data_IF_508397488298
#
_entry.id   IF_508397488298
#
_cell.length_a   1.000
_cell.length_b   1.000
_cell.length_c   1.000
_cell.angle_alpha   90.00
_cell.angle_beta   90.00
_cell.angle_gamma   90.00
#
_symmetry.space_group_name_H-M   'P 1'
#
loop_
_entity.id
_entity.type
_entity.pdbx_description
1 polymer ?
#
# COMPACT_ATOMS: atom_id res chain seq x y z
N UNK A 1 -3.52 4.42 -46.83
CA UNK A 1 -3.46 3.64 -45.99
C UNK A 1 -5.30 3.05 -46.22
N UNK A 2 -5.88 1.80 -45.96
CA UNK A 2 -6.71 1.18 -46.25
C UNK A 2 -7.93 1.24 -44.79
N UNK A 3 -8.34 2.71 -44.49
CA UNK A 3 -8.71 3.20 -42.97
C UNK A 3 -10.32 2.47 -42.77
N UNK A 4 -10.43 1.62 -44.04
CA UNK A 4 -11.66 0.71 -43.37
C UNK A 4 -11.64 -0.76 -42.71
N UNK A 5 -10.20 -0.92 -42.36
CA UNK A 5 -10.08 -1.64 -41.57
C UNK A 5 -9.69 -1.78 -39.68
N UNK A 6 -9.73 0.21 -39.51
CA UNK A 6 -9.36 0.16 -38.49
C UNK A 6 -10.92 -0.23 -37.69
N UNK A 7 -12.06 -0.18 -37.98
CA UNK A 7 -13.48 -0.75 -37.49
C UNK A 7 -13.83 -2.09 -36.76
N UNK A 8 -12.69 -3.06 -37.96
CA UNK A 8 -12.56 -4.13 -37.76
C UNK A 8 -11.04 -4.75 -36.84
N UNK A 9 -10.43 -3.30 -36.23
CA UNK A 9 -9.35 -3.93 -36.11
C UNK A 9 -9.40 -4.28 -34.35
N UNK A 10 -8.38 -5.02 -34.32
CA UNK A 10 -8.17 -5.88 -32.83
C UNK A 10 -7.88 -4.33 -31.51
N UNK A 11 -7.78 -4.60 -30.47
CA UNK A 11 -7.71 -3.97 -28.96
C UNK A 11 -6.45 -4.01 -29.18
N UNK A 12 -5.76 -4.99 -29.75
CA UNK A 12 -3.94 -4.98 -29.62
C UNK A 12 -3.18 -4.40 -30.52
N UNK A 13 -4.28 -3.50 -31.67
CA UNK A 13 -3.71 -2.41 -32.64
C UNK A 13 -4.10 -0.79 -32.01
N UNK A 14 -4.15 -0.56 -31.13
CA UNK A 14 -4.49 0.38 -30.58
C UNK A 14 -3.85 0.89 -29.46
N UNK A 15 -2.95 2.15 -28.99
CA UNK A 15 -2.45 2.10 -28.17
C UNK A 15 -2.26 3.35 -27.15
N UNK A 16 -2.61 3.95 -26.08
CA UNK A 16 -2.50 5.12 -25.43
C UNK A 16 -0.75 5.27 -25.32
N UNK A 17 -0.81 6.78 -25.48
CA UNK A 17 0.36 7.80 -25.02
C UNK A 17 -0.28 8.15 -24.23
N UNK A 18 1.17 8.65 -23.12
CA UNK A 18 0.39 9.89 -22.28
C UNK A 18 0.18 11.04 -22.24
N UNK A 19 0.11 11.43 -23.37
CA UNK A 19 -0.47 13.09 -23.93
C UNK A 19 -1.82 12.50 -23.64
N UNK A 20 -2.76 11.38 -23.99
CA UNK A 20 -3.55 11.49 -24.52
C UNK A 20 -3.92 11.05 -25.60
N UNK A 21 -3.28 10.52 -26.74
CA UNK A 21 -3.10 10.47 -27.90
C UNK A 21 -3.38 9.03 -28.10
N UNK A 22 -4.26 8.19 -29.46
CA UNK A 22 -4.19 7.23 -29.39
C UNK A 22 -3.98 7.23 -30.60
N UNK A 23 -3.41 5.92 -31.37
CA UNK A 23 -2.28 5.76 -32.29
C UNK A 23 -3.36 4.09 -32.71
N UNK A 24 -3.41 4.07 -34.03
CA UNK A 24 -3.62 2.85 -34.55
C UNK A 24 -2.46 2.05 -35.65
N UNK A 25 -2.02 1.09 -35.38
CA UNK A 25 -1.25 0.31 -35.57
C UNK A 25 -1.57 -1.13 -36.39
N UNK A 26 -1.55 -1.24 -37.62
CA UNK A 26 -1.92 -2.06 -38.46
C UNK A 26 -1.36 -3.45 -38.25
N UNK A 27 -0.21 -3.44 -37.72
CA UNK A 27 0.80 -4.40 -38.05
C UNK A 27 1.27 -4.72 -36.06
N UNK A 28 0.47 -5.65 -35.79
CA UNK A 28 0.91 -5.80 -33.89
C UNK A 28 2.20 -6.05 -34.26
N UNK A 29 2.90 -6.58 -34.46
CA UNK A 29 4.29 -6.94 -34.41
C UNK A 29 5.15 -5.91 -34.46
N UNK A 30 4.20 -4.77 -35.14
CA UNK A 30 5.71 -3.40 -34.97
C UNK A 30 5.65 -2.21 -33.58
N UNK A 31 7.11 -2.58 -33.14
CA UNK A 31 6.72 -1.61 -31.84
C UNK A 31 6.79 0.19 -32.33
N UNK A 32 6.39 0.54 -33.45
CA UNK A 32 6.17 1.70 -33.48
C UNK A 32 4.51 2.00 -33.16
N UNK A 33 4.47 3.33 -33.09
CA UNK A 33 3.07 3.52 -32.61
C UNK A 33 2.17 3.53 -33.46
N UNK A 34 2.28 3.84 -34.77
CA UNK A 34 1.19 3.78 -35.64
C UNK A 34 0.68 5.21 -36.05
N UNK A 35 -0.34 5.53 -36.83
CA UNK A 35 -0.80 6.40 -37.23
C UNK A 35 -1.65 7.51 -35.63
N UNK A 36 -1.95 8.46 -35.18
CA UNK A 36 -2.97 8.96 -34.39
C UNK A 36 -4.23 9.10 -35.14
N UNK A 37 -5.20 8.85 -34.45
CA UNK A 37 -6.35 8.27 -35.33
C UNK A 37 -7.20 9.12 -33.92
N UNK A 38 -7.04 9.41 -33.00
CA UNK A 38 -8.12 10.00 -32.27
C UNK A 38 -7.31 10.62 -30.21
N UNK A 39 -7.80 11.71 -29.58
CA UNK A 39 -7.49 11.91 -28.71
C UNK A 39 -8.23 12.14 -27.04
N UNK A 40 -7.73 11.24 -26.22
CA UNK A 40 -8.77 11.14 -24.69
C UNK A 40 -8.58 12.64 -24.74
N UNK A 41 -10.47 13.29 -24.63
CA UNK A 41 -10.65 14.73 -23.53
C UNK A 41 -11.22 14.17 -22.53
N UNK A 42 -11.29 15.32 -21.83
CA UNK A 42 -12.13 15.46 -19.97
C UNK A 42 -13.49 14.84 -20.57
N UNK A 43 -14.23 14.18 -19.96
CA UNK A 43 -15.63 13.46 -19.69
C UNK A 43 -16.67 13.60 -18.62
N UNK A 44 -17.31 13.02 -18.63
CA UNK A 44 -18.21 13.02 -17.65
C UNK A 44 -17.91 12.75 -15.82
N UNK A 45 -16.89 11.78 -16.18
CA UNK A 45 -16.40 11.30 -15.39
C UNK A 45 -14.54 10.72 -15.59
N UNK A 46 -14.11 10.55 -14.08
CA UNK A 46 -12.42 10.46 -14.28
C UNK A 46 -12.39 9.35 -15.32
N UNK A 47 -13.41 7.92 -15.07
CA UNK A 47 -12.56 7.05 -15.74
C UNK A 47 -13.62 6.88 -16.76
N UNK A 48 -14.21 7.61 -17.73
CA UNK A 48 -15.33 8.10 -18.45
C UNK A 48 -14.52 8.87 -19.57
N UNK A 49 -13.22 9.17 -19.98
CA UNK A 49 -13.22 9.89 -20.77
C UNK A 49 -13.65 10.02 -22.16
N UNK A 50 -13.86 11.50 -22.65
CA UNK A 50 -14.36 11.35 -24.40
C UNK A 50 -13.11 11.22 -25.12
N UNK A 51 -14.16 10.32 -26.30
CA UNK A 51 -13.56 10.41 -27.15
C UNK A 51 -13.17 11.37 -28.60
N UNK A 52 -12.34 12.23 -29.03
CA UNK A 52 -12.22 13.19 -30.13
C UNK A 52 -11.77 12.59 -31.02
N UNK A 53 -12.16 12.79 -32.68
CA UNK A 53 -11.54 12.09 -33.19
C UNK A 53 -10.31 13.12 -33.63
N UNK A 54 -9.33 12.59 -34.53
CA UNK A 54 -8.42 13.64 -35.23
C UNK A 54 -8.55 13.37 -36.45
N UNK A 55 -8.41 14.21 -37.83
CA UNK A 55 -8.97 14.11 -39.11
C UNK A 55 -8.29 13.14 -40.11
N UNK A 56 -9.05 11.89 -39.60
CA UNK A 56 -9.27 10.96 -39.99
C UNK A 56 -10.14 10.35 -41.56
N UNK A 57 -9.66 10.61 -42.44
CA UNK A 57 -9.96 10.59 -43.71
C UNK A 57 -10.82 9.45 -44.12
N UNK A 58 -11.88 9.32 -44.72
CA UNK A 58 -12.26 7.76 -45.21
C UNK A 58 -12.93 7.03 -44.39
N UNK A 59 -13.81 7.02 -43.32
CA UNK A 59 -14.18 6.28 -42.08
C UNK A 59 -15.70 7.17 -41.53
N UNK A 60 -16.21 6.54 -41.71
CA UNK A 60 -17.66 6.84 -40.46
C UNK A 60 -17.21 7.48 -39.54
N UNK A 61 -17.22 9.16 -38.68
CA UNK A 61 -17.06 9.41 -37.34
C UNK A 61 -17.53 8.51 -36.57
N UNK A 62 -19.22 8.52 -36.69
CA UNK A 62 -19.38 8.31 -35.84
C UNK A 62 -19.17 6.21 -35.26
N UNK A 63 -19.07 5.52 -36.23
CA UNK A 63 -18.75 3.98 -36.36
C UNK A 63 -17.21 4.06 -35.03
N UNK A 64 -16.43 5.39 -35.78
CA UNK A 64 -15.05 4.97 -35.43
C UNK A 64 -14.93 5.38 -34.09
N UNK A 65 -15.75 6.58 -33.58
CA UNK A 65 -15.94 6.93 -32.39
C UNK A 65 -16.59 5.95 -31.10
N UNK A 66 -17.99 4.96 -31.68
CA UNK A 66 -18.11 4.06 -30.62
C UNK A 66 -17.30 2.94 -30.54
N UNK A 67 -16.09 2.70 -31.63
CA UNK A 67 -14.98 1.59 -31.73
C UNK A 67 -13.99 2.35 -30.78
N UNK A 68 -13.51 3.35 -30.64
CA UNK A 68 -12.47 3.67 -30.05
C UNK A 68 -12.99 3.78 -28.25
N UNK A 69 -14.48 4.10 -27.81
CA UNK A 69 -15.04 4.34 -27.07
C UNK A 69 -14.89 2.56 -26.64
N UNK A 70 -15.64 1.67 -27.06
CA UNK A 70 -15.44 0.43 -26.53
C UNK A 70 -14.15 -0.16 -26.39
N UNK A 71 -12.78 0.79 -27.04
CA UNK A 71 -11.69 -0.24 -26.80
C UNK A 71 -11.22 1.04 -25.54
N UNK A 72 -11.04 2.16 -25.47
CA UNK A 72 -10.96 3.20 -24.36
C UNK A 72 -11.37 1.83 -23.08
N UNK A 73 -12.51 1.73 -22.75
CA UNK A 73 -13.58 0.86 -21.71
C UNK A 73 -12.96 -0.35 -21.76
N UNK A 74 -12.53 -1.51 -22.76
CA UNK A 74 -11.62 -2.21 -22.46
C UNK A 74 -10.51 -1.82 -21.88
N UNK A 75 -9.47 -0.90 -22.40
CA UNK A 75 -8.43 -0.98 -21.97
C UNK A 75 -8.31 -0.40 -20.44
N UNK A 76 -9.32 0.44 -20.12
CA UNK A 76 -9.21 0.85 -18.61
C UNK A 76 -9.54 -0.12 -17.89
N UNK A 77 -10.43 -1.00 -18.28
CA UNK A 77 -10.59 -2.64 -17.55
C UNK A 77 -9.74 -3.24 -17.62
N UNK A 78 -9.34 -3.07 -18.32
CA UNK A 78 -7.61 -4.46 -18.23
C UNK A 78 -6.38 -4.10 -17.43
N UNK A 79 -6.52 -2.13 -17.81
CA UNK A 79 -6.03 -2.06 -16.73
C UNK A 79 -5.64 -1.87 -15.24
N UNK A 80 -6.79 -1.01 -14.46
CA UNK A 80 -7.92 -0.70 -13.32
C UNK A 80 -8.64 -1.65 -13.15
N UNK A 81 -8.56 -2.77 -13.64
CA UNK A 81 -9.14 -3.78 -13.62
C UNK A 81 -10.41 -4.19 -12.02
N UNK A 82 -9.25 -3.72 -10.70
CA UNK A 82 -9.92 -3.71 -9.66
C UNK A 82 -10.55 -2.34 -9.39
N UNK A 83 -10.27 -1.13 -9.86
CA UNK A 83 -11.13 -0.07 -9.90
C UNK A 83 -12.78 -0.60 -10.27
N UNK A 84 -12.81 -0.69 -11.53
CA UNK A 84 -13.95 -1.50 -12.34
C UNK A 84 -14.72 -2.48 -11.46
N UNK A 85 -14.29 -3.02 -11.00
CA UNK A 85 -14.66 -4.26 -10.33
C UNK A 85 -15.87 -4.03 -9.25
N UNK A 86 -15.23 -2.84 -8.82
CA UNK A 86 -15.99 -1.91 -7.31
C UNK A 86 -17.38 -2.13 -7.58
N UNK A 87 -17.77 -1.44 -8.95
CA UNK A 87 -19.30 -1.58 -9.73
C UNK A 87 -19.82 -2.60 -10.06
N UNK A 88 -18.97 -3.91 -10.30
CA UNK A 88 -19.34 -5.48 -10.35
C UNK A 88 -20.10 -5.83 -9.77
N UNK A 89 -21.15 -6.93 -9.62
CA UNK A 89 -21.56 -7.62 -8.30
C UNK A 89 -20.80 -8.22 -8.00
N UNK A 90 -20.90 -9.00 -6.81
CA UNK A 90 -19.75 -9.63 -5.86
C UNK A 90 -20.21 -10.86 -6.12
N UNK A 91 -18.45 -11.61 -6.63
CA UNK A 91 -18.41 -12.59 -6.74
C UNK A 91 -18.46 -13.60 -5.68
N UNK A 92 -19.40 -14.59 -5.41
CA UNK A 92 -19.07 -15.12 -4.45
C UNK A 92 -18.03 -16.13 -4.41
N UNK A 93 -17.56 -16.86 -3.20
CA UNK A 93 -15.87 -17.37 -3.49
C UNK A 93 -16.43 -18.96 -3.66
N UNK A 94 -15.81 -19.66 -4.91
CA UNK A 94 -15.86 -20.23 -5.77
C UNK A 94 -15.08 -21.79 -4.32
N UNK A 95 -16.29 -22.89 -4.07
CA UNK A 95 -15.35 -24.16 -3.62
C UNK A 95 -14.33 -24.87 -4.34
N UNK A 96 -13.61 -25.29 -3.94
CA UNK A 96 -12.33 -25.95 -4.20
C UNK A 96 -12.83 -27.20 -3.91
N UNK A 97 -12.43 -28.00 -4.88
CA UNK A 97 -12.14 -29.85 -4.28
C UNK A 97 -11.33 -30.04 -3.48
N UNK A 98 -11.93 -30.73 -2.36
CA UNK A 98 -11.36 -31.02 -1.14
C UNK A 98 -11.14 -30.17 -0.22
N UNK A 99 -12.02 -29.02 0.02
CA UNK A 99 -11.61 -27.52 0.96
C UNK A 99 -13.30 -27.67 1.69
N UNK A 100 -13.10 -27.37 2.61
CA UNK A 100 -14.85 -26.98 3.51
C UNK A 100 -15.41 -25.83 2.89
N UNK A 101 -16.61 -25.98 2.29
CA UNK A 101 -17.13 -24.85 1.51
C UNK A 101 -16.94 -23.04 2.28
N UNK A 102 -16.56 -22.58 1.73
CA UNK A 102 -16.25 -21.37 2.28
C UNK A 102 -17.39 -20.12 2.55
N UNK A 103 -17.38 -19.60 3.65
CA UNK A 103 -18.72 -18.93 4.22
C UNK A 103 -19.33 -17.78 2.84
N UNK A 104 -20.55 -18.40 2.26
CA UNK A 104 -20.92 -17.27 1.89
C UNK A 104 -20.45 -15.82 2.12
N UNK A 105 -20.75 -14.80 0.96
CA UNK A 105 -20.29 -13.31 1.41
C UNK A 105 -21.70 -12.88 1.35
N UNK A 106 -22.08 -11.89 2.51
CA UNK A 106 -23.08 -10.95 3.03
C UNK A 106 -23.38 -10.13 1.78
N UNK A 107 -25.06 -9.96 1.78
CA UNK A 107 -25.36 -9.01 0.43
C UNK A 107 -24.74 -7.32 0.29
N UNK A 108 -24.59 -6.72 -0.40
CA UNK A 108 -23.63 -5.32 -0.28
C UNK A 108 -24.71 -4.41 0.65
N UNK A 109 -24.46 -3.86 1.84
CA UNK A 109 -25.36 -2.65 2.25
C UNK A 109 -25.44 -1.58 1.48
N UNK A 110 -26.05 -0.56 1.96
CA UNK A 110 -25.91 0.47 1.26
C UNK A 110 -24.50 1.51 2.04
N UNK A 111 -24.14 1.43 3.26
CA UNK A 111 -22.96 1.94 3.55
C UNK A 111 -21.78 1.48 2.86
N UNK A 112 -21.87 0.31 2.43
CA UNK A 112 -20.60 -0.84 1.93
C UNK A 112 -20.67 0.06 0.34
N UNK A 113 -21.93 -0.41 0.02
CA UNK A 113 -22.45 0.33 -1.11
C UNK A 113 -21.35 1.83 -1.69
N UNK A 114 -22.03 2.69 -0.57
CA UNK A 114 -21.60 4.39 -0.74
C UNK A 114 -19.86 4.45 -0.57
N UNK A 115 -19.62 3.95 0.40
CA UNK A 115 -18.10 3.24 0.35
C UNK A 115 -16.96 3.05 -1.02
N UNK A 116 -17.90 1.92 -1.35
CA UNK A 116 -17.92 1.22 -2.61
C UNK A 116 -17.25 2.48 -3.85
N UNK A 117 -18.53 3.39 -4.39
CA UNK A 117 -18.80 4.23 -4.84
C UNK A 117 -17.61 5.55 -5.13
N UNK A 118 -17.01 6.24 -3.38
CA UNK A 118 -16.64 6.58 -3.32
C UNK A 118 -15.17 6.31 -3.54
N UNK A 119 -14.99 5.02 -3.57
CA UNK A 119 -13.35 4.64 -3.72
C UNK A 119 -13.22 4.57 -5.61
N UNK A 120 -14.51 4.18 -5.69
CA UNK A 120 -14.73 4.13 -7.66
C UNK A 120 -14.29 5.76 -8.32
N UNK A 121 -14.91 6.51 -7.82
CA UNK A 121 -14.93 8.02 -8.16
C UNK A 121 -13.78 9.21 -7.67
N UNK A 122 -12.69 8.21 -6.74
CA UNK A 122 -11.51 8.70 -6.05
C UNK A 122 -10.28 7.74 -6.54
N UNK A 123 -10.82 7.02 -8.33
CA UNK A 123 -9.47 6.60 -8.33
C UNK A 123 -8.64 5.70 -7.74
N UNK A 124 -9.65 4.96 -6.78
CA UNK A 124 -9.34 3.45 -5.70
C UNK A 124 -8.40 4.14 -4.37
N UNK A 125 -8.50 5.35 -4.20
CA UNK A 125 -7.35 6.22 -2.86
C UNK A 125 -7.74 7.16 -2.83
N UNK A 126 -8.52 7.20 -1.52
CA UNK A 126 -9.11 8.38 -0.50
C UNK A 126 -9.11 8.43 0.81
N UNK A 127 -8.58 9.65 1.78
CA UNK A 127 -8.68 9.59 2.73
C UNK A 127 -9.88 9.35 4.01
N UNK A 128 -9.69 8.80 4.72
CA UNK A 128 -10.96 8.19 5.79
C UNK A 128 -11.03 8.87 6.15
N UNK A 129 -10.94 9.54 6.34
CA UNK A 129 -11.56 10.95 6.72
C UNK A 129 -13.03 11.64 6.00
N UNK A 130 -12.95 11.39 5.02
CA UNK A 130 -14.22 11.59 4.54
C UNK A 130 -15.51 10.44 4.31
N UNK A 131 -14.83 8.98 5.16
CA UNK A 131 -15.63 7.81 4.81
C UNK A 131 -16.06 8.18 6.11
N UNK A 132 -15.60 8.49 7.26
CA UNK A 132 -15.39 8.28 8.78
C UNK A 132 -17.24 7.89 9.51
N UNK A 133 -17.78 8.63 8.43
CA UNK A 133 -19.27 8.27 9.13
C UNK A 133 -19.86 7.23 8.70
N UNK A 134 -19.66 6.42 7.50
CA UNK A 134 -19.51 5.20 7.02
C UNK A 134 -19.45 4.14 7.54
N UNK A 135 -17.93 4.72 7.63
CA UNK A 135 -17.12 3.23 8.23
C UNK A 135 -17.95 3.13 10.21
N UNK A 136 -18.21 4.06 10.42
CA UNK A 136 -18.77 3.69 11.46
C UNK A 136 -20.21 3.37 11.68
N UNK A 137 -20.72 2.83 10.77
CA UNK A 137 -21.77 2.26 10.72
C UNK A 137 -21.92 0.86 10.30
N UNK A 138 -21.04 0.33 9.35
CA UNK A 138 -20.24 -0.86 9.23
C UNK A 138 -19.92 -2.47 10.28
N UNK A 139 -20.07 -3.09 9.79
CA UNK A 139 -20.14 -4.23 10.91
C UNK A 139 -19.37 -5.20 10.26
N UNK A 140 -19.03 -6.47 11.06
CA UNK A 140 -18.10 -7.33 10.75
C UNK A 140 -18.26 -8.06 9.13
N UNK A 141 -19.43 -8.16 8.72
CA UNK A 141 -19.51 -8.62 7.38
C UNK A 141 -19.45 -8.01 6.70
N UNK A 142 -19.79 -6.69 6.30
CA UNK A 142 -19.58 -5.56 6.08
C UNK A 142 -17.82 -5.16 5.51
N UNK A 143 -17.20 -5.88 6.61
CA UNK A 143 -15.71 -5.43 6.16
C UNK A 143 -14.99 -6.81 5.46
N UNK A 144 -16.11 -8.39 5.49
CA UNK A 144 -15.80 -9.04 4.51
C UNK A 144 -15.89 -8.58 3.12
N UNK A 145 -17.11 -8.00 2.88
CA UNK A 145 -17.64 -7.45 1.68
C UNK A 145 -16.18 -6.82 1.09
N UNK A 146 -15.93 -5.73 1.82
CA UNK A 146 -14.84 -4.18 1.21
C UNK A 146 -13.49 -5.31 1.08
N UNK A 147 -13.24 -6.85 1.81
CA UNK A 147 -11.98 -7.37 1.86
C UNK A 147 -12.33 -8.21 0.57
N UNK A 148 -13.45 -8.51 0.39
CA UNK A 148 -13.89 -9.26 -1.09
C UNK A 148 -13.47 -8.70 -2.28
N UNK A 149 -13.75 -7.20 -2.22
CA UNK A 149 -13.66 -6.28 -3.46
C UNK A 149 -12.35 -5.38 -2.90
N UNK A 150 -11.18 -6.16 -2.33
CA UNK A 150 -9.38 -5.49 -2.27
C UNK A 150 -9.76 -4.13 -1.68
N UNK A 151 -10.76 -3.98 -1.10
CA UNK A 151 -10.53 -2.51 -0.50
C UNK A 151 -10.19 -2.86 0.79
N UNK A 152 -8.73 -1.69 1.26
CA UNK A 152 -8.27 -1.85 2.75
C UNK A 152 -9.03 -0.68 3.46
N UNK A 153 -9.37 -0.45 4.29
CA UNK A 153 -9.80 0.50 5.56
C UNK A 153 -8.62 0.33 6.04
N UNK A 154 -7.89 1.36 5.62
CA UNK A 154 -6.44 2.01 6.18
C UNK A 154 -6.68 3.07 7.81
N UNK A 155 -5.59 2.64 8.46
CA UNK A 155 -5.58 3.93 9.78
C UNK A 155 -5.79 5.97 8.83
N UNK A 156 -5.31 5.57 7.89
CA UNK A 156 -5.08 7.07 7.56
C UNK A 156 -5.89 7.29 6.44
N UNK A 157 -5.61 6.24 5.35
CA UNK A 157 -6.20 5.97 3.86
C UNK A 157 -6.96 4.98 3.44
N UNK A 158 -8.19 5.06 3.08
CA UNK A 158 -8.67 3.97 2.29
C UNK A 158 -8.42 3.70 0.68
N UNK A 159 -8.32 2.74 0.27
CA UNK A 159 -7.36 2.30 -0.81
C UNK A 159 -7.86 0.80 -1.14
N UNK A 160 -7.52 0.48 -2.60
CA UNK A 160 -7.11 -0.46 -3.39
C UNK A 160 -5.18 -0.96 -3.45
N UNK A 161 -4.66 -2.05 -2.54
CA UNK A 161 -3.61 -1.98 -3.17
C UNK A 161 -3.16 -2.20 -3.60
N UNK A 162 -3.42 -3.11 -4.66
CA UNK A 162 -2.73 -3.73 -5.70
C UNK A 162 -2.83 -2.83 -6.70
N UNK A 163 -2.77 -1.34 -6.75
CA UNK A 163 -3.13 -0.25 -8.12
C UNK A 163 -1.75 0.14 -8.24
N UNK A 164 -0.96 -0.27 -7.13
CA UNK A 164 0.56 0.30 -7.31
C UNK A 164 1.45 -0.14 -8.60
N UNK A 165 1.05 -1.20 -10.13
CA UNK A 165 1.64 -1.30 -11.16
C UNK A 165 1.77 -0.02 -11.81
N UNK A 166 2.93 -0.17 -11.87
CA UNK A 166 3.57 1.59 -13.43
C UNK A 166 2.33 1.87 -14.10
N UNK A 167 1.63 0.98 -15.16
CA UNK A 167 0.80 1.20 -16.30
C UNK A 167 -0.50 1.79 -15.35
N UNK A 168 -0.69 1.26 -14.12
CA UNK A 168 -2.02 2.14 -13.58
C UNK A 168 -1.69 3.34 -13.51
N UNK A 169 -0.85 3.39 -12.51
CA UNK A 169 -0.28 4.47 -11.91
C UNK A 169 -0.02 5.58 -13.04
N UNK A 170 0.71 5.12 -14.32
CA UNK A 170 0.58 6.52 -15.56
C UNK A 170 -1.26 6.81 -16.03
N UNK A 171 -1.58 5.69 -16.20
CA UNK A 171 -3.28 5.97 -16.64
C UNK A 171 -4.13 6.36 -15.85
N UNK A 172 -4.13 6.54 -14.41
CA UNK A 172 -4.89 7.05 -13.10
C UNK A 172 -4.32 8.71 -13.42
N UNK A 173 -2.82 8.89 -13.48
CA UNK A 173 -2.69 10.14 -13.90
C UNK A 173 -2.80 11.22 -14.96
N UNK A 174 -2.87 10.04 -16.04
CA UNK A 174 -3.92 11.04 -17.45
C UNK A 174 -5.34 11.16 -17.28
N UNK A 175 -6.20 10.14 -16.76
CA UNK A 175 -7.19 10.19 -16.49
C UNK A 175 -7.51 11.43 -15.38
N UNK A 176 -6.88 11.42 -14.57
CA UNK A 176 -6.98 12.34 -13.17
C UNK A 176 -6.95 13.91 -13.95
N UNK A 177 -5.74 14.02 -14.42
CA UNK A 177 -5.36 15.30 -15.47
C UNK A 177 -6.31 15.89 -16.29
N UNK A 178 -6.72 14.75 -17.01
CA UNK A 178 -7.84 14.68 -18.41
C UNK A 178 -9.42 15.50 -17.26
N UNK A 179 -9.63 15.00 -16.70
CA UNK A 179 -10.61 15.59 -15.77
C UNK A 179 -10.65 16.50 -14.80
N UNK A 180 -9.48 16.89 -14.34
CA UNK A 180 -9.01 18.02 -13.66
C UNK A 180 -8.79 19.49 -14.73
N UNK A 181 -8.25 19.01 -15.85
CA UNK A 181 -8.30 20.01 -17.09
C UNK A 181 -6.57 20.39 -16.69
N UNK A 182 -5.57 19.21 -16.32
CA UNK A 182 -4.19 19.66 -15.73
C UNK A 182 -3.71 19.27 -17.14
N UNK A 183 -2.40 19.73 -17.18
CA UNK A 183 -1.52 19.78 -18.26
C UNK A 183 -0.67 17.77 -18.75
N UNK A 184 -0.92 17.56 -19.85
CA UNK A 184 -0.42 16.07 -20.10
C UNK A 184 1.03 16.48 -20.83
N UNK A 185 1.89 15.72 -21.05
CA UNK A 185 2.14 14.44 -20.31
C UNK A 185 1.63 14.67 -18.36
N UNK A 186 1.14 14.12 -17.69
CA UNK A 186 1.06 13.34 -16.42
C UNK A 186 2.74 13.55 -15.85
N UNK A 187 2.91 14.65 -14.81
CA UNK A 187 4.29 14.14 -13.90
C UNK A 187 3.97 13.28 -12.99
N UNK A 188 4.03 12.04 -13.24
CA UNK A 188 3.74 11.12 -12.45
C UNK A 188 5.34 10.28 -12.42
N UNK A 189 5.61 9.67 -11.18
CA UNK A 189 6.88 8.83 -10.73
C UNK A 189 7.38 7.71 -11.59
N UNK A 190 8.91 8.35 -11.70
CA UNK A 190 9.49 7.21 -12.24
C UNK A 190 9.46 5.61 -12.30
N UNK A 191 9.18 4.42 -12.79
CA UNK A 191 8.60 3.20 -12.69
C UNK A 191 9.53 2.82 -11.29
N UNK A 192 9.14 2.05 -10.51
CA UNK A 192 9.74 1.17 -9.16
C UNK A 192 10.08 2.10 -8.63
N UNK A 193 10.11 3.60 -8.81
CA UNK A 193 10.66 4.74 -7.19
C UNK A 193 9.57 4.44 -6.06
N UNK A 194 9.76 4.18 -4.55
CA UNK A 194 8.81 4.33 -4.00
C UNK A 194 8.36 5.19 -3.14
N UNK A 195 9.53 6.09 -3.06
CA UNK A 195 8.89 7.27 -2.88
C UNK A 195 9.89 8.27 -3.35
N UNK A 196 9.68 9.83 -3.70
CA UNK A 196 10.38 10.73 -4.19
C UNK A 196 10.09 11.98 -3.65
N UNK A 197 11.12 13.12 -3.61
CA UNK A 197 11.47 14.21 -2.74
C UNK A 197 9.79 15.39 -3.46
N UNK A 198 9.11 16.05 -3.18
CA UNK A 198 8.57 17.08 -3.76
C UNK A 198 8.85 18.05 -2.84
N UNK A 199 8.33 19.07 -3.73
CA UNK A 199 7.74 20.39 -3.08
C UNK A 199 6.39 20.53 -2.48
N UNK A 200 5.65 20.26 -1.19
CA UNK A 200 4.61 19.68 -0.40
C UNK A 200 3.67 21.26 -0.78
N UNK A 201 4.28 22.46 -1.26
CA UNK A 201 3.52 23.68 -1.23
C UNK A 201 3.37 23.79 -2.63
N UNK A 202 4.34 23.47 -3.87
CA UNK A 202 4.20 23.56 -5.46
C UNK A 202 3.38 22.75 -5.93
N UNK A 203 3.27 21.39 -5.66
CA UNK A 203 2.84 20.09 -6.12
C UNK A 203 1.39 19.84 -5.71
N UNK A 204 0.38 19.39 -6.52
CA UNK A 204 -0.69 18.86 -6.49
C UNK A 204 -1.12 17.92 -5.81
N UNK A 205 -1.59 17.75 -4.46
CA UNK A 205 -1.30 16.58 -3.23
C UNK A 205 -2.96 15.66 -3.19
N UNK A 206 -3.90 16.37 -4.52
CA UNK A 206 -5.12 15.32 -4.91
C UNK A 206 -4.68 14.17 -5.88
N UNK A 207 -4.13 15.14 -6.91
CA UNK A 207 -3.33 14.52 -8.26
C UNK A 207 -2.47 13.05 -7.83
N UNK A 208 -1.66 13.35 -6.21
CA UNK A 208 -0.32 12.45 -6.04
C UNK A 208 -1.13 11.66 -5.39
N UNK A 209 -2.49 11.79 -4.42
CA UNK A 209 -3.11 10.82 -3.76
C UNK A 209 -3.67 9.67 -4.70
N UNK A 210 -4.45 10.45 -5.96
CA UNK A 210 -5.19 9.87 -7.17
C UNK A 210 -4.01 8.75 -7.72
N UNK A 211 -3.14 8.96 -8.09
CA UNK A 211 -2.01 7.99 -8.27
C UNK A 211 -1.67 7.23 -7.59
N UNK A 212 -1.79 7.08 -6.19
CA UNK A 212 -1.67 6.12 -5.46
C UNK A 212 -0.07 6.85 -4.47
N UNK A 213 0.32 8.00 -4.89
CA UNK A 213 1.55 8.43 -4.42
C UNK A 213 1.32 9.83 -3.14
N UNK A 214 0.11 9.09 -1.89
CA UNK A 214 0.38 10.38 -1.56
C UNK A 214 1.40 11.06 -0.69
N UNK A 215 1.34 12.48 -0.33
CA UNK A 215 2.55 13.76 -0.21
C UNK A 215 2.16 13.62 1.62
N UNK A 216 3.42 13.04 2.33
CA UNK A 216 3.65 13.18 3.78
C UNK A 216 4.88 14.14 3.99
N UNK A 217 4.78 15.39 4.44
CA UNK A 217 6.27 15.77 4.49
C UNK A 217 6.57 16.58 2.97
N UNK A 218 8.16 16.58 2.74
CA UNK A 218 8.33 16.55 1.73
C UNK A 218 8.34 15.49 0.48
N UNK A 219 7.71 14.05 0.74
CA UNK A 219 7.72 13.21 -0.06
C UNK A 219 6.31 12.76 -0.16
N UNK A 220 6.52 12.32 -1.54
CA UNK A 220 5.12 11.74 -2.45
C UNK A 220 5.64 9.75 -1.79
N UNK A 221 4.69 8.98 -1.50
CA UNK A 221 5.16 8.26 -1.09
C UNK A 221 4.12 7.03 -1.66
N UNK A 222 4.71 5.93 -2.53
CA UNK A 222 3.95 4.82 -2.75
C UNK A 222 2.86 3.99 -1.99
N UNK A 223 1.77 4.16 -1.76
CA UNK A 223 0.92 4.15 -0.78
C UNK A 223 0.77 2.52 -0.26
N UNK A 224 1.60 0.90 -0.65
CA UNK A 224 1.79 0.27 -0.45
C UNK A 224 2.69 -0.18 0.68
N UNK A 225 3.64 1.01 0.35
CA UNK A 225 4.64 1.64 1.59
C UNK A 225 4.99 1.99 2.70
N UNK A 226 3.87 2.97 2.24
CA UNK A 226 3.49 3.70 3.50
C UNK A 226 2.47 3.16 4.51
N UNK A 227 1.83 2.26 3.87
CA UNK A 227 0.94 1.64 4.94
C UNK A 227 1.76 0.47 5.75
N UNK A 228 3.16 0.05 5.15
CA UNK A 228 3.24 -0.97 5.46
C UNK A 228 4.22 0.07 6.87
N UNK A 229 4.35 0.81 6.74
CA UNK A 229 5.27 1.68 7.89
C UNK A 229 4.27 1.97 8.96
N UNK A 230 2.93 2.64 8.37
CA UNK A 230 2.11 2.44 9.13
C UNK A 230 1.35 1.65 10.49
N UNK A 231 1.43 0.23 9.37
CA UNK A 231 0.91 -0.85 10.21
C UNK A 231 2.58 -1.09 11.18
N UNK A 232 3.33 -0.71 10.70
CA UNK A 232 4.62 -1.12 11.63
C UNK A 232 4.55 -0.01 13.21
N UNK A 233 3.93 0.94 12.52
CA UNK A 233 4.17 1.69 13.95
C UNK A 233 2.99 2.03 14.88
N UNK A 234 1.59 1.13 14.44
CA UNK A 234 0.68 1.03 15.28
C UNK A 234 0.99 -0.42 15.95
N UNK A 235 1.53 -1.43 15.07
CA UNK A 235 1.92 -2.63 16.08
C UNK A 235 3.07 -2.69 16.85
N UNK A 236 4.19 -1.31 16.98
CA UNK A 236 5.29 -0.96 17.75
C UNK A 236 4.58 -0.50 19.23
N UNK A 237 3.67 0.18 18.92
CA UNK A 237 3.28 1.33 19.76
C UNK A 237 2.57 0.59 21.17
N UNK A 238 3.57 1.09 22.29
CA UNK A 238 3.07 0.84 23.76
C UNK A 238 2.73 2.46 24.32
N UNK A 239 1.48 2.12 24.84
CA UNK A 239 0.96 2.96 26.09
C UNK A 239 0.70 4.63 25.12
N UNK A 240 0.63 4.91 23.57
CA UNK A 240 0.83 5.67 23.33
C UNK A 240 1.89 6.50 22.23
N UNK A 241 3.30 5.81 22.64
CA UNK A 241 4.12 5.88 22.33
C UNK A 241 4.97 4.92 21.07
N UNK A 242 5.47 5.28 20.56
CA UNK A 242 6.56 4.16 19.61
C UNK A 242 7.69 5.18 19.00
N UNK A 243 9.05 3.78 19.18
CA UNK A 243 10.27 4.15 18.36
C UNK A 243 10.17 4.25 17.23
N UNK A 244 10.83 5.47 16.66
CA UNK A 244 11.11 5.02 14.69
C UNK A 244 12.17 3.87 14.77
N UNK A 245 12.25 3.14 14.02
CA UNK A 245 12.99 2.28 13.26
C UNK A 245 13.81 2.52 11.67
N UNK A 246 15.15 2.02 11.86
CA UNK A 246 15.67 2.22 10.67
C UNK A 246 15.50 1.40 9.47
N UNK A 247 14.65 0.65 9.44
CA UNK A 247 13.62 -0.40 8.14
C UNK A 247 12.73 0.70 8.00
N UNK A 248 12.22 1.07 9.06
CA UNK A 248 11.01 2.26 8.29
C UNK A 248 11.56 3.20 7.12
N UNK A 249 12.64 3.87 7.44
CA UNK A 249 13.61 4.59 6.36
C UNK A 249 13.73 3.56 5.00
N UNK A 250 14.16 2.27 5.69
CA UNK A 250 14.91 1.62 4.11
C UNK A 250 13.71 1.20 3.18
N UNK A 251 12.27 1.12 4.24
CA UNK A 251 10.80 0.83 3.79
C UNK A 251 10.54 2.41 2.34
N UNK A 252 10.61 3.11 2.60
CA UNK A 252 10.39 4.53 2.13
C UNK A 252 11.23 4.64 1.33
N UNK A 253 12.64 4.45 1.55
CA UNK A 253 14.05 4.48 0.78
C UNK A 253 14.21 6.21 0.63
N UNK A 254 14.55 6.82 2.33
CA UNK A 254 14.92 8.00 2.55
C UNK A 254 15.58 7.97 3.65
N UNK A 255 16.57 9.65 3.75
CA UNK A 255 16.89 9.45 4.97
C UNK A 255 16.28 9.74 6.13
N UNK A 256 16.70 9.11 7.45
CA UNK A 256 16.33 9.59 8.76
C UNK A 256 15.65 10.47 9.03
N UNK A 257 15.84 11.83 9.21
CA UNK A 257 15.32 13.21 8.84
C UNK A 257 14.14 13.36 8.55
N UNK A 258 14.09 12.78 6.79
CA UNK A 258 12.74 12.52 6.17
C UNK A 258 11.90 11.83 6.82
N UNK A 259 11.91 10.61 7.37
CA UNK A 259 11.06 9.78 7.73
C UNK A 259 10.82 10.50 9.00
N UNK A 260 11.77 11.50 9.15
CA UNK A 260 10.71 12.40 10.93
C UNK A 260 10.18 13.34 10.12
N UNK A 261 10.30 14.12 9.58
CA UNK A 261 9.19 14.60 8.59
C UNK A 261 7.84 14.29 8.03
N UNK A 262 8.01 12.88 7.77
CA UNK A 262 6.80 11.57 7.24
C UNK A 262 5.99 11.85 8.02
N UNK A 263 6.42 10.81 9.48
CA UNK A 263 6.09 10.96 11.11
C UNK A 263 5.01 12.18 11.70
N UNK A 264 5.77 13.07 11.38
CA UNK A 264 5.19 14.46 11.69
C UNK A 264 4.01 14.68 10.76
N UNK A 265 4.25 14.82 9.61
CA UNK A 265 3.08 15.02 8.91
C UNK A 265 2.19 13.81 8.76
N UNK A 266 2.24 13.26 9.28
CA UNK A 266 0.94 12.14 9.62
C UNK A 266 0.12 12.68 11.19
N UNK A 267 0.95 13.46 12.10
CA UNK A 267 0.54 13.79 12.84
C UNK A 267 0.89 13.55 14.26
N UNK A 268 2.36 12.68 14.33
CA UNK A 268 2.60 12.09 15.18
C UNK A 268 3.64 13.15 15.75
N UNK A 269 3.79 13.27 17.33
CA UNK A 269 4.62 14.40 17.47
C UNK A 269 6.30 13.61 18.25
N UNK A 270 7.42 13.99 18.19
CA UNK A 270 8.19 13.64 18.21
C UNK A 270 8.52 13.88 19.81
N UNK A 271 9.26 13.38 20.41
CA UNK A 271 9.27 13.55 21.67
C UNK A 271 10.60 13.69 22.48
N UNK A 272 10.97 15.33 22.47
CA UNK A 272 12.02 16.10 22.59
C UNK A 272 13.24 15.27 23.71
N UNK A 273 14.05 14.31 23.86
CA UNK A 273 14.86 13.89 24.66
C UNK A 273 15.54 15.26 25.29
N UNK A 274 15.61 15.61 26.42
CA UNK A 274 16.70 16.73 27.63
C UNK A 274 18.14 16.18 27.13
N UNK A 275 18.66 16.55 26.22
CA UNK A 275 20.47 16.25 26.31
C UNK A 275 20.62 16.49 27.21
N UNK A 276 20.76 16.10 28.79
CA UNK A 276 21.53 16.09 29.73
C UNK A 276 21.97 14.28 29.96
N UNK A 277 23.79 14.45 29.23
CA UNK A 277 24.25 13.30 29.45
C UNK A 277 25.08 12.67 28.67
N UNK A 278 25.27 13.56 27.85
CA UNK A 278 26.59 12.79 27.11
C UNK A 278 27.63 14.29 26.89
N UNK A 279 27.73 14.74 27.48
CA UNK A 279 29.38 16.03 27.51
C UNK A 279 29.86 15.63 29.13
N UNK A 280 30.34 14.05 28.69
CA UNK A 280 32.54 13.71 29.49
C UNK A 280 33.04 13.05 28.38
N UNK A 281 33.96 13.75 28.37
CA UNK A 281 35.30 12.88 27.48
C UNK A 281 35.52 13.09 25.86
N UNK A 282 36.11 14.45 25.31
CA UNK A 282 37.37 13.82 24.84
C UNK A 282 38.13 14.90 24.81
N UNK A 283 39.39 15.43 25.20
CA UNK A 283 40.39 16.51 24.99
C UNK A 283 40.64 16.74 23.45
N UNK A 284 40.94 17.35 23.43
CA UNK A 284 41.28 18.54 22.02
C UNK A 284 42.86 17.62 21.78
N UNK A 285 43.39 17.40 20.73
CA UNK A 285 44.18 18.11 20.13
C UNK A 285 44.14 18.33 18.48
N UNK A 286 44.93 19.44 18.73
CA UNK A 286 45.15 19.93 17.17
C UNK A 286 46.31 19.49 16.51
N UNK A 287 46.35 19.84 15.31
CA UNK A 287 47.32 20.31 14.38
C UNK A 287 47.16 19.47 12.72
N UNK A 288 46.67 20.23 11.91
CA UNK A 288 47.62 20.74 10.75
C UNK A 288 47.87 19.90 9.38
N UNK A 289 47.25 20.18 8.22
CA UNK A 289 47.98 20.87 7.19
C UNK A 289 47.85 19.00 6.02
N UNK A 290 46.84 19.23 5.15
CA UNK A 290 46.81 19.12 3.91
C UNK A 290 47.70 18.21 2.70
N UNK A 291 47.80 17.85 1.57
CA UNK A 291 47.19 16.62 1.27
C UNK A 291 48.19 16.24 0.28
N UNK A 292 47.93 14.90 -0.17
CA UNK A 292 48.75 14.03 -1.40
C UNK A 292 47.92 12.70 -1.39
N UNK A 293 47.49 12.35 -2.88
CA UNK A 293 46.69 11.29 -3.95
C UNK A 293 48.25 10.66 -4.20
N UNK A 294 48.72 10.20 -4.73
CA UNK A 294 47.67 8.90 -4.76
C UNK A 294 48.39 6.99 -4.89
N UNK A 295 47.76 6.04 -5.10
CA UNK A 295 48.33 4.93 -5.58
C UNK A 295 48.03 3.41 -5.07
N UNK A 296 47.09 2.98 -5.46
CA UNK A 296 47.10 1.25 -5.38
C UNK A 296 48.02 0.30 -4.86
N UNK A 297 47.48 -0.74 -4.45
CA UNK A 297 47.96 -1.95 -4.13
C UNK A 297 46.65 -2.85 -3.52
N UNK A 298 46.69 -3.75 -4.06
CA UNK A 298 46.10 -4.88 -3.60
C UNK A 298 46.57 -6.13 -2.24
N UNK A 299 46.25 -6.30 -1.67
CA UNK A 299 46.20 -7.55 -0.90
C UNK A 299 44.75 -7.83 0.42
N UNK A 300 44.44 -9.30 -0.52
CA UNK A 300 43.39 -9.93 0.20
C UNK A 300 44.18 -10.55 1.90
N UNK A 301 43.12 -10.36 2.48
CA UNK A 301 43.36 -11.36 4.06
C UNK A 301 41.53 -11.56 4.63
N UNK A 302 40.90 -12.66 4.51
CA UNK A 302 40.84 -13.20 5.75
C UNK A 302 39.57 -12.67 6.89
N UNK A 303 38.40 -13.82 6.93
CA UNK A 303 37.38 -13.42 7.50
C UNK A 303 37.37 -13.81 8.99
N UNK A 304 36.66 -12.25 9.02
CA UNK A 304 36.72 -12.05 10.36
C UNK A 304 34.91 -12.01 10.29
N UNK A 305 34.19 -12.46 11.10
CA UNK A 305 33.05 -12.33 11.22
C UNK A 305 32.22 -10.89 11.97
N UNK A 306 32.32 -9.82 11.69
CA UNK A 306 31.58 -8.57 11.46
C UNK A 306 30.31 -8.48 12.68
N UNK A 307 30.57 -8.23 13.87
CA UNK A 307 29.49 -8.21 14.98
C UNK A 307 28.35 -6.99 13.83
N UNK A 308 27.41 -7.53 14.34
CA UNK A 308 25.96 -6.17 13.55
C UNK A 308 27.09 -5.02 14.83
N UNK A 309 27.17 -3.71 14.07
CA UNK A 309 27.29 -2.52 14.48
C UNK A 309 25.92 -2.39 15.23
N UNK A 310 25.75 -2.42 15.93
CA UNK A 310 24.15 -1.30 16.92
C UNK A 310 24.22 -0.39 16.26
N UNK A 311 23.07 0.03 15.63
CA UNK A 311 22.84 0.87 14.82
C UNK A 311 22.94 2.01 15.77
N UNK A 312 22.14 3.34 15.74
CA UNK A 312 22.23 4.33 16.86
C UNK A 312 20.52 4.28 17.33
N UNK A 313 20.53 4.39 18.53
CA UNK A 313 18.62 4.55 18.81
C UNK A 313 17.61 5.72 17.96
N UNK A 314 16.63 5.42 17.41
CA UNK A 314 15.94 6.37 16.68
C UNK A 314 15.17 7.10 17.59
N UNK A 315 14.85 7.98 17.35
CA UNK A 315 13.81 9.32 18.01
C UNK A 315 12.10 8.53 18.16
N UNK A 316 11.76 8.87 19.54
CA UNK A 316 11.03 8.53 20.09
C UNK A 316 9.31 9.25 19.75
N UNK A 317 8.10 8.98 19.51
CA UNK A 317 7.25 10.21 18.79
C UNK A 317 5.82 9.75 20.01
N UNK A 318 5.02 10.45 20.08
CA UNK A 318 3.55 10.29 20.23
C UNK A 318 2.60 9.60 19.17
N UNK A 319 1.93 8.67 19.55
CA UNK A 319 1.26 7.98 18.65
C UNK A 319 0.01 9.39 18.35
N UNK A 320 -0.23 9.78 17.48
CA UNK A 320 -1.77 10.55 16.99
C UNK A 320 -2.80 9.26 16.89
N UNK A 321 -3.50 8.89 18.01
CA UNK A 321 -5.06 8.05 17.55
C UNK A 321 -5.89 8.38 16.28
N UNK A 322 -5.95 7.92 15.64
CA UNK A 322 -6.96 8.32 14.70
C UNK A 322 -8.75 8.44 15.44
N UNK A 323 -9.41 9.15 14.80
CA UNK A 323 -10.56 8.98 15.56
C UNK A 323 -11.36 7.97 16.07
N UNK A 324 -11.05 7.33 14.97
CA UNK A 324 -11.72 5.82 15.39
C UNK A 324 -11.45 4.94 16.97
N UNK A 325 -10.33 5.34 17.80
CA UNK A 325 -9.93 5.05 18.80
C UNK A 325 -10.01 5.96 20.07
N UNK A 326 -10.62 6.97 19.75
CA UNK A 326 -11.53 7.97 20.62
C UNK A 326 -12.07 7.72 21.32
N UNK A 327 -13.34 7.08 20.28
CA UNK A 327 -14.30 6.60 21.16
C UNK A 327 -14.24 5.48 22.30
N UNK A 328 -13.44 4.52 22.19
CA UNK A 328 -13.24 3.66 23.17
C UNK A 328 -13.08 4.04 24.79
N UNK A 329 -12.67 5.28 24.69
CA UNK A 329 -12.29 5.70 26.06
C UNK A 329 -13.21 6.45 27.04
N UNK A 330 -14.37 6.79 26.35
CA UNK A 330 -15.45 7.34 26.97
C UNK A 330 -16.80 6.65 27.41
N UNK A 331 -16.15 5.39 27.89
CA UNK A 331 -17.20 4.45 28.16
C UNK A 331 -17.38 4.13 30.07
N UNK A 332 -18.08 4.39 30.25
CA UNK A 332 -19.14 4.52 31.81
C UNK A 332 -17.86 4.80 33.11
N UNK A 333 -18.65 5.54 34.28
CA UNK A 333 -18.19 6.08 35.10
C UNK A 333 -17.72 4.35 35.53
N UNK A 334 -16.51 4.46 36.40
CA UNK A 334 -16.83 3.25 37.06
C UNK A 334 -17.75 3.65 38.64
N UNK A 335 -18.62 2.98 38.71
CA UNK A 335 -19.11 3.03 40.23
C UNK A 335 -18.46 2.32 40.99
N UNK A 336 -18.01 3.12 41.53
CA UNK A 336 -17.09 2.90 42.57
C UNK A 336 -17.56 1.82 43.83
N UNK A 337 -17.12 0.81 43.55
CA UNK A 337 -17.55 -0.11 44.45
C UNK A 337 -17.10 0.11 45.94
N UNK A 338 -18.08 0.49 47.23
CA UNK A 338 -18.05 0.76 48.58
C UNK A 338 -17.92 -0.58 49.20
N UNK A 339 -16.51 -1.09 49.44
CA UNK A 339 -16.27 -1.71 49.88
C UNK A 339 -17.19 -1.73 51.19
N UNK A 340 -17.31 -3.47 51.62
CA UNK A 340 -18.53 -3.17 53.14
C UNK A 340 -17.81 -3.89 54.11
N UNK A 341 -17.59 -3.35 55.15
CA UNK A 341 -16.86 -3.12 56.60
C UNK A 341 -17.08 -4.79 57.10
N UNK A 342 -15.67 -5.19 57.68
CA UNK A 342 -15.77 -6.41 58.00
C UNK A 342 -16.56 -6.18 59.16
N UNK A 343 -17.51 -7.44 59.38
CA UNK A 343 -17.83 -8.06 60.83
C UNK A 343 -17.04 -9.22 61.00
N UNK A 344 -16.12 -9.66 62.14
CA UNK A 344 -15.63 -11.17 62.41
C UNK A 344 -16.88 -12.20 62.90
N UNK A 345 -16.96 -12.94 62.18
CA UNK A 345 -17.25 -14.01 63.43
C UNK A 345 -16.68 -15.62 62.22
N UNK A 346 -16.31 -16.20 63.38
CA UNK A 346 -15.89 -17.76 63.89
C UNK A 346 -16.43 -18.86 62.67
N UNK A 347 -15.12 -19.97 62.46
CA UNK A 347 -14.66 -20.99 61.81
C UNK A 347 -15.88 -22.31 62.73
N UNK A 348 -16.23 -22.96 61.78
CA UNK A 348 -15.20 -24.55 62.19
C UNK A 348 -15.01 -25.09 60.80
N UNK A 349 -13.87 -26.38 61.46
CA UNK A 349 -13.34 -26.84 60.55
C UNK A 349 -13.85 -28.19 60.12
N UNK A 350 -13.04 -29.00 59.31
CA UNK A 350 -12.40 -29.78 58.74
C UNK A 350 -13.82 -30.50 57.40
N UNK A 351 -13.05 -30.89 56.24
CA UNK A 351 -12.04 -32.24 56.34
C UNK A 351 -11.97 -32.54 54.70
N UNK A 352 -10.54 -33.04 54.74
CA UNK A 352 -9.44 -33.14 53.31
C UNK A 352 -10.53 -33.92 52.61
N UNK A 353 -10.28 -33.82 51.12
CA UNK A 353 -9.91 -34.63 50.44
C UNK A 353 -8.94 -34.60 48.98
N UNK A 354 -8.15 -35.00 48.80
CA UNK A 354 -7.25 -35.71 47.38
C UNK A 354 -6.83 -34.64 46.64
N UNK A 355 -5.61 -34.31 46.64
CA UNK A 355 -4.98 -34.31 45.38
C UNK A 355 -4.89 -35.50 44.43
N UNK A 356 -5.19 -34.70 43.02
CA UNK A 356 -4.99 -35.34 41.97
C UNK A 356 -3.89 -34.83 41.15
N UNK A 357 -3.05 -35.15 40.92
CA UNK A 357 -1.99 -35.11 39.84
C UNK A 357 -2.21 -34.71 38.62
N UNK A 358 -2.12 -34.32 38.02
CA UNK A 358 -2.03 -33.24 36.61
C UNK A 358 -0.46 -32.87 35.73
N UNK A 359 0.48 -33.78 35.75
CA UNK A 359 1.81 -33.24 34.99
C UNK A 359 1.31 -32.99 33.35
N UNK A 360 1.66 -31.95 32.52
CA UNK A 360 1.55 -31.78 31.69
C UNK A 360 2.00 -33.46 30.32
N UNK A 361 1.35 -33.29 29.59
CA UNK A 361 1.51 -34.23 28.47
C UNK A 361 2.18 -33.65 27.26
N UNK A 362 3.48 -33.59 27.52
CA UNK A 362 4.51 -33.78 26.17
C UNK A 362 3.74 -34.06 25.30
N UNK A 363 3.91 -33.68 24.18
CA UNK A 363 3.25 -34.24 23.08
C UNK A 363 4.39 -34.25 22.24
N UNK A 364 5.47 -35.08 21.54
CA UNK A 364 6.33 -35.46 20.75
C UNK A 364 5.67 -35.63 19.61
N UNK A 365 6.23 -34.44 18.77
CA UNK A 365 5.79 -34.63 17.17
C UNK A 365 7.11 -35.79 16.53
N UNK A 366 6.46 -36.16 15.94
CA UNK A 366 7.07 -37.38 15.26
C UNK A 366 7.90 -36.40 14.18
N UNK A 367 9.36 -36.93 13.76
CA UNK A 367 9.74 -36.17 12.73
C UNK A 367 9.92 -36.81 11.35
N UNK A 368 9.09 -36.04 10.45
CA UNK A 368 8.52 -35.88 9.42
C UNK A 368 9.93 -36.71 8.27
N UNK A 369 10.34 -37.66 7.68
CA UNK A 369 11.36 -38.31 7.02
C UNK A 369 11.46 -37.32 6.12
N UNK A 370 12.52 -37.31 5.58
CA UNK A 370 13.41 -35.96 5.10
C UNK A 370 12.72 -36.08 3.31
N UNK A 371 12.13 -37.16 2.67
CA UNK A 371 12.07 -37.79 1.48
C UNK A 371 10.80 -36.88 1.31
N UNK A 372 9.62 -36.27 1.75
CA UNK A 372 8.90 -35.77 1.51
C UNK A 372 8.79 -33.95 1.44
N UNK A 373 9.77 -34.05 1.20
CA UNK A 373 10.38 -32.25 0.55
C UNK A 373 10.35 -31.55 -0.08
N UNK A 374 9.18 -30.95 -0.60
CA UNK A 374 9.81 -30.32 -2.57
C UNK A 374 11.09 -29.62 -2.89
N UNK A 375 12.27 -29.60 -2.07
CA UNK A 375 13.47 -29.94 -2.19
C UNK A 375 14.05 -30.78 -2.29
N UNK A 376 14.10 -31.96 -1.94
CA UNK A 376 15.07 -33.08 -1.73
C UNK A 376 15.82 -33.55 -3.32
N UNK A 377 15.22 -33.05 -4.29
CA UNK A 377 15.89 -32.75 -5.61
C UNK A 377 17.03 -32.37 -5.67
N UNK A 378 16.83 -30.97 -4.95
CA UNK A 378 18.41 -29.87 -5.25
C UNK A 378 19.55 -30.98 -4.02
N UNK A 379 18.98 -31.58 -3.54
CA UNK A 379 20.29 -32.48 -2.33
C UNK A 379 20.53 -33.24 -3.55
N UNK A 380 20.41 -34.03 -4.73
CA UNK A 380 20.69 -34.88 -5.72
C UNK A 380 21.75 -34.66 -6.80
N UNK A 381 21.24 -33.46 -6.77
CA UNK A 381 22.65 -32.42 -7.96
C UNK A 381 24.14 -31.80 -7.25
N UNK A 382 24.48 -32.60 -5.76
CA UNK A 382 25.29 -31.59 -5.16
C UNK A 382 26.18 -32.93 -5.11
N UNK A 383 25.70 -34.19 -4.98
CA UNK A 383 26.68 -35.81 -4.81
C UNK A 383 27.30 -36.07 -6.45
N UNK A 384 26.99 -35.68 -7.75
CA UNK A 384 27.31 -36.01 -8.96
C UNK A 384 28.57 -34.91 -9.43
N UNK A 385 29.46 -34.69 -8.75
CA UNK A 385 30.65 -34.61 -9.06
C UNK A 385 31.85 -34.54 -8.46
N UNK A 386 32.81 -36.12 -8.63
CA UNK A 386 33.54 -36.58 -8.38
C UNK A 386 33.57 -38.15 -9.25
N UNK A 387 33.80 -37.68 -10.04
CA UNK A 387 34.62 -38.89 -11.08
C UNK A 387 35.09 -38.33 -12.55
#
# INVERSE_FOLDING_TARGET
MNMSSILDAQNTQFRLAEDGTISYQPVESNPLPGDVVAKLVKGEAPLKPNVEITDVKGVDEAALIKRLETWRDAHIGNVLELIVELKEPLKQPETKEGEDAPQPLPEITESVQAILDNVYDSLGILPREKLESLIAKIDADDRRVLRAKRVRLGPILVFIPALNKPAGVRLRGLLWSLYHGESLPANVPNDGIVSQVVDADAVNKDFYQAIGYPVFGNRAIRIDMLDRVICAIYDLADKGKFRAQHQMAEWLGCPIDDLYGVLTAMGHKKIEQDQKEQDVANPVDEVSETPKTPEAAEKSVDGAKAEPEKKPELAEFYLKRGKAFEKKSSGAPRKDFKKPDAKKDKKPKAKHKKQADRSPKVMSAEAKKVEDSPFAILQQLKTGNDD
#
